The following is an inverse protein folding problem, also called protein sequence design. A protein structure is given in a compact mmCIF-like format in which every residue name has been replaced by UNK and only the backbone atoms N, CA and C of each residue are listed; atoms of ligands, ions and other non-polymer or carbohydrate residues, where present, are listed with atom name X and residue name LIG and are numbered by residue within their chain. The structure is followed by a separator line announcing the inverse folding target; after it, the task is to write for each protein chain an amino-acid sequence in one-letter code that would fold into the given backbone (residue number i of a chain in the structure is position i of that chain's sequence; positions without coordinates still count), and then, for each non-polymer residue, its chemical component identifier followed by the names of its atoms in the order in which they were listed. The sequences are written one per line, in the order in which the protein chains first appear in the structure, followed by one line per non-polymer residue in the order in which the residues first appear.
data_IF_684264159038
#
_entry.id   IF_684264159038
#
_cell.length_a   1.000
_cell.length_b   1.000
_cell.length_c   1.000
_cell.angle_alpha   90.00
_cell.angle_beta   90.00
_cell.angle_gamma   90.00
#
_symmetry.space_group_name_H-M   'P 1'
#
loop_
_entity.id
_entity.type
_entity.pdbx_description
1 polymer ?
#
# COMPACT_ATOMS: atom_id res chain seq x y z
N UNK A 1 -48.82 67.23 71.27
CA UNK A 1 -48.77 65.72 72.07
C UNK A 1 -46.80 65.41 71.62
N UNK A 2 -46.01 65.92 72.75
CA UNK A 2 -44.51 65.71 73.18
C UNK A 2 -44.68 64.02 73.15
N UNK A 3 -43.69 63.32 72.35
CA UNK A 3 -43.32 62.24 72.70
C UNK A 3 -42.97 61.97 73.45
N UNK A 4 -43.04 61.69 74.55
CA UNK A 4 -42.15 61.06 75.93
C UNK A 4 -41.00 59.37 75.55
N UNK A 5 -40.14 59.83 75.26
CA UNK A 5 -38.77 58.92 74.83
C UNK A 5 -39.06 58.05 76.09
N UNK A 6 -38.88 56.82 76.56
CA UNK A 6 -38.64 55.85 77.61
C UNK A 6 -37.62 55.30 77.51
N UNK A 7 -36.76 55.75 78.90
CA UNK A 7 -35.34 55.61 78.93
C UNK A 7 -34.86 54.18 79.54
N UNK A 8 -35.65 53.66 79.91
CA UNK A 8 -36.16 52.68 81.49
C UNK A 8 -35.61 51.29 80.38
N UNK A 9 -35.18 51.03 79.03
CA UNK A 9 -34.62 49.67 78.64
C UNK A 9 -33.52 50.41 77.98
N UNK A 10 -32.54 51.59 78.16
CA UNK A 10 -31.65 52.04 77.43
C UNK A 10 -30.14 51.22 78.22
N UNK A 11 -29.71 50.58 77.60
CA UNK A 11 -28.43 50.17 77.88
C UNK A 11 -27.14 50.85 77.22
N UNK A 12 -26.83 51.36 78.67
CA UNK A 12 -25.27 52.44 77.94
C UNK A 12 -23.84 51.54 77.73
N UNK A 13 -24.11 51.77 76.50
CA UNK A 13 -22.60 51.17 75.63
C UNK A 13 -21.32 51.77 75.61
N UNK A 14 -20.18 51.17 76.15
CA UNK A 14 -18.75 51.80 76.12
C UNK A 14 -18.84 51.90 74.33
N UNK A 15 -18.75 53.30 73.83
CA UNK A 15 -18.28 53.43 72.81
C UNK A 15 -16.69 52.87 72.22
N UNK A 16 -15.64 52.54 72.94
CA UNK A 16 -14.38 52.01 72.82
C UNK A 16 -15.02 50.60 72.22
N UNK A 17 -15.79 49.97 73.10
CA UNK A 17 -16.50 48.32 73.18
C UNK A 17 -17.44 48.09 72.00
N UNK A 18 -18.04 49.01 71.23
CA UNK A 18 -18.90 49.58 70.27
C UNK A 18 -17.92 49.22 68.72
N UNK A 19 -17.03 50.21 69.06
CA UNK A 19 -15.91 49.93 67.94
C UNK A 19 -15.74 48.67 67.18
N UNK A 20 -14.82 48.16 68.53
CA UNK A 20 -14.60 46.52 68.70
C UNK A 20 -15.06 45.44 67.92
N UNK A 21 -16.48 45.69 68.53
CA UNK A 21 -17.43 44.81 67.86
C UNK A 21 -17.51 44.95 66.32
N UNK A 22 -17.88 46.44 66.01
CA UNK A 22 -18.41 46.90 64.40
C UNK A 22 -16.57 45.88 63.81
N UNK A 23 -16.11 46.54 64.22
CA UNK A 23 -14.65 45.95 63.60
C UNK A 23 -14.38 44.31 63.39
N UNK A 24 -14.71 43.42 64.45
CA UNK A 24 -15.35 41.94 64.57
C UNK A 24 -16.17 41.69 63.59
N UNK A 25 -17.48 42.45 63.30
CA UNK A 25 -18.40 42.09 62.51
C UNK A 25 -17.87 42.29 61.14
N UNK A 26 -17.17 43.05 60.73
CA UNK A 26 -16.45 43.39 59.44
C UNK A 26 -15.91 42.47 58.56
N UNK A 27 -14.75 42.42 60.11
CA UNK A 27 -13.58 41.34 59.88
C UNK A 27 -14.69 39.84 59.24
N UNK A 28 -15.58 39.56 59.93
CA UNK A 28 -16.30 38.01 59.84
C UNK A 28 -17.45 38.15 58.52
N UNK A 29 -18.31 39.41 58.44
CA UNK A 29 -18.35 39.13 57.36
C UNK A 29 -17.47 39.53 55.86
N UNK A 30 -16.46 39.93 55.68
CA UNK A 30 -15.49 39.84 54.72
C UNK A 30 -14.79 38.65 54.64
N UNK A 31 -14.65 37.83 55.96
CA UNK A 31 -14.26 36.21 55.46
C UNK A 31 -15.20 35.45 54.96
N UNK A 32 -16.40 35.62 55.50
CA UNK A 32 -17.92 34.95 55.28
C UNK A 32 -17.99 35.13 53.33
N UNK A 33 -17.91 36.91 53.09
CA UNK A 33 -17.78 36.75 51.73
C UNK A 33 -16.33 35.64 51.24
N UNK A 34 -15.57 36.05 51.57
CA UNK A 34 -14.85 35.30 50.85
C UNK A 34 -14.24 33.50 50.63
N UNK A 35 -14.99 32.97 52.19
CA UNK A 35 -15.27 31.69 51.56
C UNK A 35 -16.25 31.58 50.93
N UNK A 36 -17.69 32.32 50.74
CA UNK A 36 -18.46 31.89 49.82
C UNK A 36 -18.44 32.19 48.11
N UNK A 37 -16.78 33.27 47.83
CA UNK A 37 -16.24 32.92 46.61
C UNK A 37 -15.51 31.81 46.12
N UNK A 38 -14.88 30.96 47.39
CA UNK A 38 -14.16 29.98 46.71
C UNK A 38 -15.22 28.88 46.51
N UNK A 39 -15.81 28.88 47.35
CA UNK A 39 -17.06 27.57 47.56
C UNK A 39 -17.35 27.98 45.92
N UNK A 40 -18.13 29.16 45.42
CA UNK A 40 -18.29 29.41 44.07
C UNK A 40 -17.33 28.95 43.10
N UNK A 41 -16.04 29.65 43.41
CA UNK A 41 -14.83 29.33 42.51
C UNK A 41 -14.76 27.57 41.94
N UNK A 42 -14.62 27.02 43.53
CA UNK A 42 -14.43 25.12 43.06
C UNK A 42 -15.45 24.65 42.38
N UNK A 43 -16.88 24.83 42.95
CA UNK A 43 -18.18 24.46 42.42
C UNK A 43 -18.32 25.18 40.58
N UNK A 44 -17.98 26.04 40.20
CA UNK A 44 -17.33 26.52 38.72
C UNK A 44 -16.60 25.54 38.32
N UNK A 45 -15.50 25.24 38.53
CA UNK A 45 -14.32 24.77 38.31
C UNK A 45 -14.51 23.22 37.72
N UNK A 46 -15.54 22.89 39.12
CA UNK A 46 -15.53 21.24 38.83
C UNK A 46 -16.68 20.97 37.51
N UNK A 47 -17.62 21.68 37.87
CA UNK A 47 -18.74 21.76 36.53
C UNK A 47 -17.59 21.85 34.92
N UNK A 48 -17.00 22.55 34.89
CA UNK A 48 -16.34 23.18 33.55
C UNK A 48 -15.95 21.69 33.26
N UNK A 49 -15.07 21.20 34.31
CA UNK A 49 -14.05 19.69 34.72
C UNK A 49 -15.08 18.72 34.02
N UNK A 50 -16.00 18.69 34.76
CA UNK A 50 -17.11 17.08 34.08
C UNK A 50 -17.79 17.45 32.51
N UNK A 51 -18.14 19.00 32.15
CA UNK A 51 -18.41 18.82 30.85
C UNK A 51 -17.52 19.06 30.00
N UNK A 52 -16.19 18.88 30.48
CA UNK A 52 -15.21 18.88 29.35
C UNK A 52 -14.76 17.17 28.85
N UNK A 53 -14.80 16.48 30.54
CA UNK A 53 -14.81 15.39 30.35
C UNK A 53 -16.01 13.85 29.89
N UNK A 54 -16.70 14.73 30.11
CA UNK A 54 -18.33 14.65 29.38
C UNK A 54 -18.11 14.53 27.99
N UNK A 55 -17.44 15.95 27.06
CA UNK A 55 -17.63 15.59 25.64
C UNK A 55 -16.24 15.17 24.90
N UNK A 56 -15.28 14.85 26.22
CA UNK A 56 -14.00 13.78 25.58
C UNK A 56 -14.57 12.49 25.76
N UNK A 57 -15.14 11.90 26.41
CA UNK A 57 -16.07 10.52 26.48
C UNK A 57 -17.00 10.24 25.60
N UNK A 58 -17.82 11.32 25.14
CA UNK A 58 -18.62 11.16 24.08
C UNK A 58 -17.59 11.23 22.45
N UNK A 59 -16.38 12.03 22.40
CA UNK A 59 -15.71 11.64 21.49
C UNK A 59 -15.18 10.60 20.84
N UNK A 60 -14.98 9.92 22.61
CA UNK A 60 -13.84 8.64 22.46
C UNK A 60 -15.03 7.51 21.75
N UNK A 61 -16.79 7.92 21.88
CA UNK A 61 -17.05 6.58 21.50
C UNK A 61 -17.52 7.14 20.09
N UNK A 62 -17.11 7.92 19.74
CA UNK A 62 -17.51 8.14 17.91
C UNK A 62 -16.15 7.33 17.63
N UNK A 63 -15.16 7.90 17.64
CA UNK A 63 -14.08 7.36 17.42
C UNK A 63 -13.57 5.48 17.31
N UNK A 64 -14.21 4.74 18.40
CA UNK A 64 -14.18 3.58 18.84
C UNK A 64 -15.33 2.72 17.58
N UNK A 65 -16.37 3.64 16.68
CA UNK A 65 -16.87 3.07 15.88
C UNK A 65 -16.33 3.12 14.48
N UNK A 66 -16.24 4.24 14.43
CA UNK A 66 -14.91 4.48 13.23
C UNK A 66 -14.10 3.81 12.87
N UNK A 67 -13.07 3.63 14.22
CA UNK A 67 -12.07 2.38 14.28
C UNK A 67 -12.68 0.91 14.16
N UNK A 68 -13.34 0.59 14.31
CA UNK A 68 -14.19 -0.60 13.87
C UNK A 68 -14.67 -1.17 12.45
N UNK A 69 -15.03 0.03 11.75
CA UNK A 69 -16.02 -0.25 10.14
C UNK A 69 -14.61 0.17 9.26
N UNK A 70 -13.71 0.81 9.97
CA UNK A 70 -11.92 1.01 9.09
C UNK A 70 -11.61 -0.64 9.38
N UNK A 71 -11.13 -1.16 10.64
CA UNK A 71 -10.68 -2.96 10.93
C UNK A 71 -11.69 -3.75 10.19
N UNK A 72 -12.98 -3.44 10.02
CA UNK A 72 -14.08 -4.40 9.07
C UNK A 72 -13.53 -4.22 7.49
N UNK A 73 -13.64 -3.19 7.34
CA UNK A 73 -13.10 -2.76 5.69
C UNK A 73 -11.71 -3.05 5.23
N UNK A 74 -10.72 -3.15 6.09
CA UNK A 74 -9.61 -3.64 5.67
C UNK A 74 -9.40 -4.70 6.18
N UNK A 75 -10.06 -5.78 6.55
CA UNK A 75 -10.19 -7.38 6.87
C UNK A 75 -10.74 -7.58 5.65
N UNK A 76 -12.22 -6.90 4.74
CA UNK A 76 -12.35 -7.04 3.99
C UNK A 76 -11.52 -7.33 2.46
N UNK A 77 -11.03 -6.02 2.54
CA UNK A 77 -9.95 -5.80 1.68
C UNK A 77 -8.80 -7.11 1.59
N UNK A 78 -7.70 -7.15 2.50
CA UNK A 78 -7.07 -8.61 3.09
C UNK A 78 -7.46 -9.78 2.57
N UNK A 79 -8.90 -9.94 2.82
CA UNK A 79 -9.68 -11.65 2.32
C UNK A 79 -9.39 -11.54 1.29
N UNK A 80 -10.00 -10.44 0.52
CA UNK A 80 -10.36 -10.60 -1.04
C UNK A 80 -8.51 -10.80 -1.75
N UNK A 81 -7.96 -9.57 -1.18
CA UNK A 81 -6.59 -9.86 -2.09
C UNK A 81 -6.02 -11.38 -1.71
N UNK A 82 -5.86 -11.89 -0.48
CA UNK A 82 -5.26 -13.38 -0.32
C UNK A 82 -5.99 -14.36 -1.28
N UNK A 83 -7.61 -14.15 -1.31
CA UNK A 83 -8.26 -14.59 -2.17
C UNK A 83 -8.00 -14.74 -4.13
N UNK A 84 -7.39 -13.37 -4.30
CA UNK A 84 -6.92 -13.54 -5.70
C UNK A 84 -5.60 -13.78 -5.34
N UNK A 85 -4.72 -13.60 -4.63
CA UNK A 85 -3.16 -13.84 -4.45
C UNK A 85 -3.22 -15.65 -4.88
N UNK A 86 -4.10 -16.44 -4.26
CA UNK A 86 -4.54 -17.94 -4.36
C UNK A 86 -4.71 -18.21 -5.88
N UNK A 87 -5.97 -17.71 -6.39
CA UNK A 87 -6.37 -17.61 -7.73
C UNK A 87 -5.41 -17.63 -8.67
N UNK A 88 -4.41 -16.66 -8.41
CA UNK A 88 -3.61 -16.20 -9.53
C UNK A 88 -2.58 -17.36 -9.34
N UNK A 89 -2.07 -18.06 -7.96
CA UNK A 89 -1.02 -18.96 -7.62
C UNK A 89 -1.74 -20.50 -8.59
N UNK A 90 -3.30 -20.33 -8.52
CA UNK A 90 -3.76 -21.57 -9.15
C UNK A 90 -3.74 -21.57 -10.41
N UNK A 91 -4.36 -20.50 -10.77
CA UNK A 91 -4.05 -20.23 -12.16
C UNK A 91 -2.82 -20.57 -13.15
N UNK A 92 -1.40 -20.17 -12.47
CA UNK A 92 -0.18 -20.26 -12.51
C UNK A 92 0.26 -21.52 -12.70
N UNK A 93 0.14 -21.89 -11.48
CA UNK A 93 0.53 -23.94 -11.33
C UNK A 93 -0.64 -24.74 -12.33
N UNK A 94 -2.31 -24.53 -12.77
CA UNK A 94 -2.43 -24.98 -13.95
C UNK A 94 -1.89 -24.89 -14.81
N UNK A 95 -1.59 -23.83 -15.35
CA UNK A 95 -0.63 -23.71 -16.22
C UNK A 95 0.56 -23.81 -16.69
N UNK A 96 1.22 -24.27 -15.50
CA UNK A 96 2.13 -25.21 -15.51
C UNK A 96 2.20 -26.40 -15.79
N UNK A 97 1.04 -26.99 -15.49
CA UNK A 97 0.68 -28.72 -15.49
C UNK A 97 0.17 -28.89 -17.00
N UNK A 98 0.18 -27.66 -17.96
CA UNK A 98 -0.61 -27.97 -18.79
C UNK A 98 0.30 -28.37 -20.13
N UNK A 99 0.10 -29.78 -20.97
CA UNK A 99 1.03 -30.78 -21.52
C UNK A 99 0.91 -30.00 -23.09
N UNK A 100 2.90 -29.99 -23.24
CA UNK A 100 3.22 -28.74 -24.33
C UNK A 100 2.91 -29.36 -25.62
N UNK A 101 1.93 -30.14 -26.32
CA UNK A 101 1.56 -30.80 -27.73
C UNK A 101 0.03 -30.20 -28.40
N UNK A 102 -0.08 -29.25 -29.10
CA UNK A 102 -1.35 -28.67 -29.23
C UNK A 102 -1.48 -27.20 -29.05
N UNK A 103 -1.52 -26.43 -30.15
CA UNK A 103 -1.88 -25.21 -30.45
C UNK A 103 -2.36 -24.13 -28.95
N UNK A 104 -2.19 -24.97 -27.79
CA UNK A 104 -2.70 -23.83 -26.96
C UNK A 104 -1.46 -23.02 -26.12
N UNK A 105 -1.61 -21.90 -25.96
CA UNK A 105 -0.80 -21.37 -25.15
C UNK A 105 -0.43 -21.84 -23.27
N UNK A 106 0.76 -22.23 -23.47
CA UNK A 106 1.28 -22.45 -22.13
C UNK A 106 2.01 -21.49 -21.04
N UNK A 107 2.23 -20.95 -20.02
CA UNK A 107 3.27 -20.57 -18.95
C UNK A 107 3.85 -20.66 -17.55
N UNK A 108 4.93 -20.96 -17.32
CA UNK A 108 5.58 -20.70 -16.18
C UNK A 108 6.35 -19.67 -15.96
N UNK A 109 7.15 -19.74 -15.06
CA UNK A 109 8.40 -19.31 -14.24
C UNK A 109 9.48 -19.41 -14.87
N UNK A 110 9.74 -18.62 -15.49
CA UNK A 110 11.57 -18.59 -16.38
C UNK A 110 12.76 -17.79 -15.70
N UNK A 111 13.56 -18.61 -15.38
CA UNK A 111 14.70 -17.77 -15.50
C UNK A 111 15.23 -16.87 -16.23
N UNK A 112 14.74 -15.42 -16.64
CA UNK A 112 15.31 -14.42 -17.65
C UNK A 112 16.56 -13.99 -17.39
N UNK A 113 17.77 -13.90 -18.07
CA UNK A 113 18.72 -12.98 -18.16
C UNK A 113 18.43 -12.03 -19.26
N UNK A 114 19.60 -11.34 -19.66
CA UNK A 114 19.70 -10.59 -20.92
C UNK A 114 21.13 -10.62 -21.61
N UNK A 115 21.34 -10.79 -22.80
CA UNK A 115 22.33 -10.61 -23.76
C UNK A 115 22.57 -9.81 -24.79
N UNK A 116 23.71 -9.64 -25.08
CA UNK A 116 24.04 -8.89 -26.12
C UNK A 116 23.97 -9.25 -27.58
N UNK A 117 23.64 -8.49 -28.71
CA UNK A 117 23.88 -8.93 -30.00
C UNK A 117 25.07 -9.48 -30.76
N UNK A 118 26.35 -8.75 -29.47
CA UNK A 118 27.34 -8.52 -29.92
C UNK A 118 28.49 -8.28 -28.93
N UNK A 119 29.62 -9.50 -28.63
CA UNK A 119 30.31 -9.38 -27.19
C UNK A 119 31.39 -10.55 -27.63
N UNK A 120 32.88 -9.97 -27.63
CA UNK A 120 33.97 -10.95 -27.35
C UNK A 120 34.06 -11.83 -27.10
N UNK A 121 33.47 -12.06 -25.53
CA UNK A 121 33.09 -13.56 -25.23
C UNK A 121 32.69 -14.74 -26.12
N UNK A 122 31.69 -14.19 -27.47
CA UNK A 122 31.19 -15.14 -28.58
C UNK A 122 32.18 -15.56 -28.97
N UNK A 123 33.20 -15.40 -29.30
CA UNK A 123 33.65 -15.13 -30.17
C UNK A 123 33.89 -15.76 -31.87
N UNK A 124 33.73 -16.82 -32.51
CA UNK A 124 33.17 -17.59 -33.47
C UNK A 124 31.90 -17.24 -33.66
N UNK A 125 31.12 -17.11 -32.99
CA UNK A 125 29.74 -16.98 -33.29
C UNK A 125 28.97 -15.51 -32.99
N UNK A 126 30.24 -14.22 -32.73
CA UNK A 126 30.02 -12.65 -32.73
C UNK A 126 29.67 -12.46 -33.65
N UNK A 127 29.20 -12.92 -34.56
CA UNK A 127 28.62 -12.70 -36.30
C UNK A 127 27.16 -11.60 -36.14
N UNK A 128 26.52 -10.94 -34.92
CA UNK A 128 25.38 -10.40 -35.01
C UNK A 128 24.04 -10.94 -35.25
N UNK A 129 24.30 -12.21 -36.25
CA UNK A 129 22.67 -13.12 -36.36
C UNK A 129 22.56 -14.06 -35.21
N UNK A 130 21.49 -14.03 -34.97
CA UNK A 130 20.44 -14.78 -34.58
C UNK A 130 20.63 -16.79 -35.15
N UNK A 131 19.90 -17.40 -33.79
CA UNK A 131 20.30 -19.12 -34.63
C UNK A 131 19.60 -19.07 -35.92
N UNK A 132 18.68 -18.36 -35.86
CA UNK A 132 17.74 -18.35 -37.43
C UNK A 132 18.18 -17.54 -38.07
N UNK A 133 19.27 -16.72 -38.43
CA UNK A 133 19.85 -16.00 -39.66
C UNK A 133 19.70 -14.69 -39.35
N UNK A 134 18.66 -14.22 -38.48
CA UNK A 134 18.10 -13.06 -38.26
C UNK A 134 18.73 -12.03 -37.59
N UNK A 135 18.46 -10.52 -38.10
CA UNK A 135 19.44 -9.65 -37.16
C UNK A 135 19.57 -9.48 -36.18
N UNK A 136 20.07 -9.54 -34.63
CA UNK A 136 20.01 -9.73 -33.77
C UNK A 136 19.45 -7.57 -33.38
N UNK A 137 18.41 -7.34 -33.37
CA UNK A 137 18.49 -6.16 -33.41
C UNK A 137 17.84 -5.99 -32.27
N UNK A 138 17.99 -5.08 -30.97
CA UNK A 138 17.01 -4.98 -29.82
C UNK A 138 15.78 -4.84 -29.95
N UNK A 139 15.67 -4.17 -31.06
CA UNK A 139 13.88 -3.32 -31.49
C UNK A 139 13.61 -4.42 -32.05
N UNK A 140 14.45 -5.10 -32.06
CA UNK A 140 13.55 -6.48 -32.82
C UNK A 140 12.61 -7.64 -31.81
N UNK A 141 12.89 -6.85 -30.53
CA UNK A 141 12.54 -8.07 -29.19
C UNK A 141 12.87 -9.53 -29.59
N UNK A 142 13.87 -10.10 -29.68
CA UNK A 142 14.34 -11.22 -30.03
C UNK A 142 14.37 -11.81 -28.62
N UNK A 143 14.33 -13.15 -28.31
CA UNK A 143 14.37 -14.13 -27.30
C UNK A 143 15.13 -15.39 -27.37
N UNK A 144 16.52 -15.48 -26.76
CA UNK A 144 16.96 -16.79 -26.93
C UNK A 144 16.34 -17.79 -26.11
N UNK A 145 16.12 -19.13 -26.59
CA UNK A 145 14.98 -20.69 -25.77
C UNK A 145 15.77 -21.40 -26.25
N UNK A 146 15.34 -22.63 -25.73
CA UNK A 146 15.47 -23.61 -25.68
C UNK A 146 14.46 -24.54 -26.46
N UNK A 147 14.67 -24.84 -27.68
CA UNK A 147 14.23 -25.28 -28.80
C UNK A 147 13.30 -26.42 -29.03
N UNK A 148 13.67 -27.32 -27.94
CA UNK A 148 13.22 -28.18 -27.15
C UNK A 148 12.00 -28.42 -26.52
N UNK A 149 11.76 -27.10 -25.68
CA UNK A 149 10.52 -26.93 -25.38
C UNK A 149 9.91 -25.41 -26.14
N UNK A 150 10.26 -24.59 -27.07
CA UNK A 150 9.88 -23.04 -27.62
C UNK A 150 10.71 -23.67 -28.43
N UNK A 151 9.78 -23.66 -29.90
CA UNK A 151 9.81 -24.12 -31.08
C UNK A 151 10.19 -22.10 -31.71
N UNK A 152 10.97 -22.24 -32.68
CA UNK A 152 10.94 -21.11 -33.39
C UNK A 152 9.88 -20.80 -33.43
N UNK A 153 10.26 -18.82 -33.54
CA UNK A 153 8.58 -18.72 -34.40
C UNK A 153 7.15 -18.36 -33.25
N UNK A 154 7.88 -18.94 -32.36
CA UNK A 154 6.90 -18.79 -30.72
C UNK A 154 6.75 -17.18 -30.42
N UNK A 155 5.74 -16.89 -29.90
CA UNK A 155 5.55 -15.36 -29.16
C UNK A 155 5.89 -15.39 -27.97
N UNK A 156 6.87 -14.98 -27.12
CA UNK A 156 7.14 -15.10 -25.48
C UNK A 156 6.71 -14.01 -25.32
N UNK A 157 5.22 -14.11 -23.96
CA UNK A 157 5.22 -12.25 -23.35
C UNK A 157 5.82 -13.02 -21.91
N UNK A 158 6.35 -11.53 -21.67
CA UNK A 158 7.27 -12.09 -20.19
C UNK A 158 7.02 -10.68 -19.49
N UNK A 159 6.89 -11.29 -17.88
CA UNK A 159 5.88 -10.13 -17.21
C UNK A 159 6.97 -9.22 -17.33
N UNK A 160 5.83 -7.85 -17.00
CA UNK A 160 6.68 -6.70 -17.09
C UNK A 160 7.70 -5.99 -17.80
N UNK A 161 7.83 -7.01 -19.01
CA UNK A 161 9.14 -6.46 -20.19
C UNK A 161 8.09 -6.99 -21.55
N UNK A 162 7.24 -7.53 -21.49
CA UNK A 162 6.44 -7.43 -22.42
C UNK A 162 6.57 -8.78 -23.54
N UNK A 163 6.11 -8.41 -24.71
CA UNK A 163 6.80 -9.87 -26.17
C UNK A 163 7.82 -9.48 -26.89
N UNK A 164 8.09 -10.54 -26.73
CA UNK A 164 9.42 -11.26 -27.77
C UNK A 164 9.34 -12.48 -28.45
N UNK A 165 10.26 -12.40 -29.62
CA UNK A 165 9.79 -13.37 -30.63
C UNK A 165 11.51 -14.62 -30.56
N UNK A 166 10.64 -16.07 -30.60
CA UNK A 166 12.01 -16.89 -30.23
C UNK A 166 12.16 -17.15 -31.21
N UNK A 167 13.64 -16.28 -31.70
CA UNK A 167 14.79 -16.58 -32.88
C UNK A 167 15.77 -17.06 -32.53
N UNK A 168 16.42 -17.04 -31.00
CA UNK A 168 17.90 -17.16 -31.01
C UNK A 168 17.74 -18.71 -30.28
N UNK A 169 19.18 -19.25 -29.91
CA UNK A 169 19.62 -20.18 -28.27
C UNK A 169 20.66 -20.17 -28.54
N UNK A 170 20.92 -20.55 -26.67
CA UNK A 170 22.01 -20.54 -26.52
C UNK A 170 22.57 -22.28 -25.93
N UNK A 171 24.01 -22.66 -25.59
CA UNK A 171 24.27 -23.86 -24.95
C UNK A 171 23.89 -23.72 -23.89
N UNK A 172 23.97 -22.67 -22.94
CA UNK A 172 24.00 -22.51 -21.46
C UNK A 172 22.22 -22.12 -21.46
N UNK A 173 21.34 -22.13 -22.57
CA UNK A 173 19.80 -21.79 -22.58
C UNK A 173 19.05 -23.08 -22.60
N UNK A 174 18.72 -23.77 -21.19
CA UNK A 174 18.41 -25.13 -21.51
C UNK A 174 16.98 -25.16 -20.81
N UNK A 175 15.92 -26.06 -20.46
CA UNK A 175 15.21 -25.54 -19.95
C UNK A 175 14.11 -24.55 -19.60
N UNK A 176 13.72 -24.05 -18.29
CA UNK A 176 12.74 -22.94 -18.30
C UNK A 176 13.57 -21.62 -18.57
N UNK A 177 14.69 -21.64 -18.98
CA UNK A 177 15.25 -20.48 -19.18
C UNK A 177 15.24 -19.36 -20.42
N UNK A 178 15.43 -18.28 -20.09
CA UNK A 178 15.07 -17.25 -21.32
C UNK A 178 16.57 -16.29 -20.89
N UNK A 179 16.53 -15.90 -22.49
CA UNK A 179 17.86 -14.84 -22.71
C UNK A 179 16.88 -13.82 -23.64
N UNK A 180 16.87 -11.99 -22.99
CA UNK A 180 16.54 -11.65 -23.84
C UNK A 180 17.33 -10.51 -24.97
N UNK A 181 17.31 -10.00 -25.78
CA UNK A 181 17.91 -9.51 -26.60
C UNK A 181 18.06 -7.82 -26.12
N UNK A 182 18.99 -7.49 -25.67
CA UNK A 182 19.19 -6.27 -25.15
C UNK A 182 20.40 -5.29 -25.77
N UNK A 183 20.17 -3.82 -25.81
CA UNK A 183 21.23 -3.06 -26.69
C UNK A 183 22.35 -2.72 -25.80
N UNK A 184 22.27 -2.48 -24.55
CA UNK A 184 23.79 -2.42 -23.83
C UNK A 184 24.03 -3.07 -22.74
N UNK A 185 25.44 -2.97 -22.38
CA UNK A 185 25.78 -3.91 -21.22
C UNK A 185 25.37 -3.27 -19.82
N UNK A 186 24.99 -1.72 -19.87
CA UNK A 186 24.72 -1.63 -18.76
C UNK A 186 23.24 -2.13 -18.57
N UNK A 187 22.58 -2.03 -19.69
CA UNK A 187 20.99 -3.03 -18.92
C UNK A 187 21.17 -4.17 -18.89
N UNK A 188 21.58 -4.90 -19.21
CA UNK A 188 22.18 -6.37 -19.11
C UNK A 188 22.44 -6.58 -17.43
N UNK A 189 23.67 -6.03 -16.84
CA UNK A 189 23.87 -5.82 -15.64
C UNK A 189 23.00 -5.48 -14.82
N UNK A 190 22.72 -4.52 -15.00
CA UNK A 190 21.21 -3.81 -14.47
C UNK A 190 20.19 -4.62 -14.14
N UNK A 191 19.86 -5.27 -15.29
CA UNK A 191 18.56 -6.28 -14.86
C UNK A 191 18.98 -7.44 -14.58
N UNK A 192 19.99 -8.09 -14.65
CA UNK A 192 20.66 -9.39 -13.84
C UNK A 192 19.97 -10.57 -14.09
N UNK A 193 20.09 -11.67 -12.87
CA UNK A 193 18.92 -12.68 -13.10
C UNK A 193 17.84 -12.64 -12.62
N UNK A 194 16.51 -12.85 -13.02
CA UNK A 194 15.54 -12.81 -12.80
C UNK A 194 14.73 -13.93 -12.99
N UNK A 195 13.86 -14.29 -12.01
CA UNK A 195 12.37 -15.19 -12.50
C UNK A 195 11.28 -14.61 -12.49
N UNK A 196 10.75 -14.87 -13.35
CA UNK A 196 9.70 -13.99 -14.20
C UNK A 196 8.58 -14.87 -15.12
N UNK A 197 7.01 -14.68 -14.54
CA UNK A 197 6.41 -15.66 -15.41
C UNK A 197 6.44 -15.24 -16.96
N UNK A 198 6.57 -15.99 -17.70
CA UNK A 198 6.24 -15.79 -19.34
C UNK A 198 5.00 -17.02 -19.29
N UNK A 199 4.20 -16.23 -20.70
CA UNK A 199 3.45 -16.96 -21.65
C UNK A 199 4.34 -17.44 -22.79
N UNK A 200 3.87 -18.57 -23.48
CA UNK A 200 4.66 -19.17 -24.48
C UNK A 200 3.32 -19.16 -25.68
N UNK A 201 3.37 -18.86 -26.68
CA UNK A 201 1.99 -18.78 -27.84
C UNK A 201 2.90 -19.08 -29.06
N UNK A 202 2.79 -20.96 -28.72
CA UNK A 202 3.79 -21.59 -30.62
C UNK A 202 3.03 -21.02 -31.44
N UNK A 203 3.91 -20.63 -32.31
CA UNK A 203 3.02 -20.41 -33.87
C UNK A 203 2.39 -21.71 -34.40
N UNK A 204 0.46 -20.97 -34.75
CA UNK A 204 -0.33 -22.21 -34.98
C UNK A 204 -0.10 -22.15 -35.84
N UNK A 205 -0.89 -23.81 -36.79
CA UNK A 205 -0.67 -24.03 -38.27
C UNK A 205 -1.62 -23.52 -39.09
N UNK A 206 -1.38 -21.94 -39.26
CA UNK A 206 -2.25 -21.25 -39.86
C UNK A 206 -4.00 -20.93 -40.00
N UNK A 207 -4.56 -21.81 -39.07
CA UNK A 207 -5.69 -21.93 -38.71
C UNK A 207 -6.50 -21.41 -37.35
N UNK A 208 -6.66 -20.09 -37.90
CA UNK A 208 -7.71 -19.35 -36.97
C UNK A 208 -7.44 -18.94 -35.66
N UNK A 209 -6.87 -17.87 -35.08
CA UNK A 209 -7.58 -17.17 -33.94
C UNK A 209 -6.93 -15.46 -33.97
N UNK A 210 -7.78 -14.56 -34.58
CA UNK A 210 -7.17 -13.48 -34.89
C UNK A 210 -7.30 -12.44 -33.25
N UNK A 211 -6.28 -12.53 -32.61
CA UNK A 211 -5.81 -12.25 -31.21
C UNK A 211 -5.35 -11.18 -31.80
N UNK A 212 -5.55 -9.78 -31.26
CA UNK A 212 -4.64 -8.84 -31.18
C UNK A 212 -4.19 -8.32 -30.11
N UNK A 213 -2.75 -8.96 -29.82
CA UNK A 213 -1.75 -8.60 -28.33
C UNK A 213 -1.33 -7.00 -28.69
N UNK A 214 -1.24 -6.65 -27.92
CA UNK A 214 -0.88 -5.02 -27.67
C UNK A 214 0.59 -4.85 -28.39
N UNK A 215 1.05 -3.20 -28.44
CA UNK A 215 1.77 -3.16 -28.82
C UNK A 215 3.27 -3.85 -29.12
N UNK A 216 3.85 -4.54 -30.15
CA UNK A 216 4.87 -5.31 -30.20
C UNK A 216 4.69 -6.95 -29.87
N UNK A 217 3.23 -7.04 -30.04
CA UNK A 217 2.61 -8.18 -30.07
C UNK A 217 2.72 -8.87 -31.31
N UNK A 218 1.99 -10.33 -31.88
CA UNK A 218 1.81 -10.86 -32.94
C UNK A 218 0.42 -9.84 -33.30
N UNK A 219 1.35 -9.50 -34.75
CA UNK A 219 -0.20 -9.47 -35.66
C UNK A 219 -0.25 -10.62 -36.46
N UNK A 220 -0.98 -11.24 -36.43
CA UNK A 220 -1.49 -12.13 -36.87
C UNK A 220 -2.48 -11.62 -38.46
N UNK A 221 -1.97 -11.59 -39.80
CA UNK A 221 -2.18 -11.03 -40.68
C UNK A 221 -3.12 -12.39 -41.56
#
# INVERSE_FOLDING_TARGET
METSTDWGQAVVVDPKRLQGLEAQNERLQRGRFWLRMSICCFLASTMVAGTTAYWQSRRLGSMWHELREARKSALRSSVALTALARSHDDILAATEQAPSVGTKSWGRRFTVTKYLPHDPKYGKFNTGLTATLTKADPKARIVAVDTKLIPYGSWVWVEDLGWFHAEDCGSAIKGFRLDLLTATEEDAVAFGKQNRFAIVVPQGDGRGSSVSYGEGGPRLG
#
